data_IF_303757589569
#
_entry.id   IF_303757589569
#
_cell.length_a   1.000
_cell.length_b   1.000
_cell.length_c   1.000
_cell.angle_alpha   90.00
_cell.angle_beta   90.00
_cell.angle_gamma   90.00
#
_symmetry.space_group_name_H-M   'P 1'
#
loop_
_entity.id
_entity.type
_entity.pdbx_description
1 polymer ?
#
# COMPACT_ATOMS: atom_id res chain seq x y z
N UNK A 1 -6.49 -20.29 -5.66
CA UNK A 1 -5.47 -19.18 -4.96
C UNK A 1 -6.27 -18.81 -3.42
N UNK A 2 -6.00 -18.89 -2.26
CA UNK A 2 -6.59 -18.73 -1.15
C UNK A 2 -5.65 -17.21 -0.11
N UNK A 3 -6.07 -16.13 0.15
CA UNK A 3 -4.92 -15.12 0.91
C UNK A 3 -5.43 -14.54 2.00
N UNK A 4 -5.30 -14.77 3.29
CA UNK A 4 -5.84 -14.69 4.52
C UNK A 4 -5.19 -13.39 5.15
N UNK A 5 -6.16 -13.07 5.81
CA UNK A 5 -5.10 -12.02 6.65
C UNK A 5 -5.87 -11.27 8.44
N UNK A 6 -5.48 -10.18 8.82
CA UNK A 6 -6.40 -9.32 9.89
C UNK A 6 -5.73 -8.44 9.65
N UNK A 7 -6.91 -7.44 10.28
CA UNK A 7 -6.60 -5.99 10.19
C UNK A 7 -6.93 -5.93 12.21
N UNK A 8 -6.69 -4.64 12.32
CA UNK A 8 -7.29 -4.04 13.98
C UNK A 8 -8.13 -3.24 13.28
N UNK A 9 -9.28 -3.05 13.99
CA UNK A 9 -10.05 -2.02 13.66
C UNK A 9 -10.85 -1.28 15.04
N UNK A 10 -10.35 0.06 14.90
CA UNK A 10 -10.45 1.01 15.81
C UNK A 10 -12.56 1.05 15.92
N UNK A 11 -12.67 1.06 18.01
CA UNK A 11 -13.96 1.49 18.02
C UNK A 11 -14.66 2.23 17.31
N UNK A 12 -13.94 3.39 16.83
CA UNK A 12 -14.68 4.45 15.84
C UNK A 12 -14.60 4.42 14.50
N UNK A 13 -14.16 3.62 13.83
CA UNK A 13 -13.85 3.36 12.54
C UNK A 13 -15.10 3.00 12.50
N UNK A 14 -15.98 3.51 11.44
CA UNK A 14 -17.47 2.74 10.75
C UNK A 14 -16.97 2.21 9.20
N UNK A 15 -15.68 2.28 8.62
CA UNK A 15 -15.56 1.46 7.84
C UNK A 15 -14.72 0.89 7.53
N UNK A 16 -13.73 -0.03 7.26
CA UNK A 16 -12.49 -0.63 7.25
C UNK A 16 -12.28 -1.02 5.37
N UNK A 17 -11.04 -0.19 5.04
CA UNK A 17 -10.90 -0.68 3.58
C UNK A 17 -9.29 -1.90 3.84
N UNK A 18 -9.76 -2.37 3.29
CA UNK A 18 -8.75 -3.97 3.31
C UNK A 18 -8.13 -4.26 1.95
N UNK A 19 -6.71 -3.97 2.21
CA UNK A 19 -5.57 -4.40 0.65
C UNK A 19 -5.31 -5.50 0.30
N UNK A 20 -5.51 -6.45 -0.55
CA UNK A 20 -4.56 -7.85 -0.74
C UNK A 20 -3.25 -7.14 -0.85
N UNK A 21 -2.42 -8.80 -0.28
CA UNK A 21 -1.23 -8.54 -0.68
C UNK A 21 -0.63 -8.19 -2.10
N UNK A 22 -1.64 -9.21 -2.79
CA UNK A 22 -1.54 -9.79 -4.41
C UNK A 22 -2.56 -9.24 -5.04
N UNK A 23 -2.86 -8.88 -6.47
CA UNK A 23 -3.95 -8.89 -7.18
C UNK A 23 -4.52 -10.33 -7.93
N UNK A 24 -5.93 -10.49 -7.22
CA UNK A 24 -6.33 -11.63 -7.77
C UNK A 24 -6.65 -11.33 -9.20
N UNK A 25 -7.28 -12.29 -10.41
CA UNK A 25 -7.48 -12.09 -11.89
C UNK A 25 -8.72 -11.65 -11.69
N UNK A 26 -9.29 -12.23 -11.11
CA UNK A 26 -10.79 -11.58 -11.47
C UNK A 26 -11.55 -11.44 -9.66
N UNK A 27 -12.56 -10.74 -9.57
CA UNK A 27 -13.44 -10.45 -8.41
C UNK A 27 -13.33 -11.78 -7.40
N UNK A 28 -12.83 -11.84 -6.24
CA UNK A 28 -12.41 -12.62 -5.45
C UNK A 28 -13.60 -12.99 -4.64
N UNK A 29 -14.06 -14.61 -4.08
CA UNK A 29 -14.68 -14.58 -3.02
C UNK A 29 -14.23 -14.13 -1.68
N UNK A 30 -14.86 -13.30 -0.94
CA UNK A 30 -14.07 -12.83 -0.09
C UNK A 30 -15.55 -12.98 1.58
N UNK A 31 -14.90 -14.04 2.33
CA UNK A 31 -15.35 -14.18 3.82
C UNK A 31 -14.71 -13.54 4.81
N UNK A 32 -15.35 -12.64 5.64
CA UNK A 32 -15.25 -11.76 6.59
C UNK A 32 -15.52 -11.90 7.69
N UNK A 33 -15.00 -12.35 9.02
CA UNK A 33 -15.11 -12.41 10.43
C UNK A 33 -14.65 -11.66 11.13
N UNK A 34 -15.24 -10.99 12.40
CA UNK A 34 -14.86 -10.30 13.59
C UNK A 34 -14.65 -10.85 14.70
N UNK A 35 -13.34 -11.26 15.34
CA UNK A 35 -13.05 -12.04 16.58
C UNK A 35 -13.54 -10.61 17.46
N UNK A 36 -14.71 -11.15 18.53
CA UNK A 36 -14.79 -9.74 19.14
C UNK A 36 -14.63 -10.58 20.62
N UNK A 37 -14.60 -10.08 21.58
CA UNK A 37 -14.99 -10.88 22.92
C UNK A 37 -15.93 -11.47 23.49
N UNK A 38 -16.78 -11.32 22.49
CA UNK A 38 -18.48 -11.94 22.55
C UNK A 38 -18.95 -12.37 22.18
N UNK A 39 -17.97 -12.91 20.93
CA UNK A 39 -18.27 -14.26 19.95
C UNK A 39 -17.30 -13.79 18.60
N UNK A 40 -17.63 -14.75 17.41
CA UNK A 40 -17.21 -14.73 16.04
C UNK A 40 -18.50 -13.85 15.59
N UNK A 41 -18.36 -13.38 14.62
CA UNK A 41 -19.76 -12.34 13.79
C UNK A 41 -18.75 -12.31 12.69
N UNK A 42 -19.87 -13.01 11.02
CA UNK A 42 -19.79 -12.68 10.22
C UNK A 42 -20.11 -11.39 9.54
N UNK A 43 -19.18 -10.65 8.97
CA UNK A 43 -19.56 -9.47 7.99
C UNK A 43 -19.28 -9.67 6.70
N UNK A 44 -20.31 -8.88 5.96
CA UNK A 44 -20.57 -8.39 4.71
C UNK A 44 -19.43 -7.68 4.38
N UNK A 45 -18.63 -8.38 3.06
CA UNK A 45 -17.87 -7.28 2.17
C UNK A 45 -18.50 -6.54 1.27
N UNK A 46 -18.11 -5.09 1.06
CA UNK A 46 -18.48 -4.42 0.34
C UNK A 46 -17.60 -3.94 -0.53
N UNK A 47 -18.00 -3.66 -2.09
CA UNK A 47 -17.23 -2.96 -3.23
C UNK A 47 -15.67 -3.51 -3.26
N UNK A 48 -16.12 -5.22 -3.00
CA UNK A 48 -15.11 -6.28 -3.58
C UNK A 48 -14.74 -6.03 -5.17
N UNK A 49 -13.49 -5.66 -5.31
CA UNK A 49 -12.43 -5.37 -6.21
C UNK A 49 -11.50 -6.40 -6.26
N UNK A 50 -10.53 -6.56 -7.22
CA UNK A 50 -9.37 -7.70 -7.55
C UNK A 50 -8.28 -7.29 -6.58
N UNK A 51 -7.75 -5.98 -5.82
CA UNK A 51 -6.97 -5.92 -4.97
C UNK A 51 -7.20 -5.09 -3.74
N UNK A 52 -8.34 -4.73 -3.44
CA UNK A 52 -9.20 -4.39 -2.29
C UNK A 52 -10.95 -4.79 -1.93
N UNK A 53 -11.34 -4.52 -0.80
CA UNK A 53 -12.62 -4.51 -0.12
C UNK A 53 -12.66 -3.69 0.50
N UNK A 54 -14.06 -3.08 0.68
CA UNK A 54 -14.41 -2.56 2.00
C UNK A 54 -15.47 -3.42 3.20
N UNK A 55 -15.51 -3.10 3.97
CA UNK A 55 -16.23 -3.42 5.30
C UNK A 55 -16.85 -2.61 6.18
N UNK A 56 -17.99 -2.32 6.51
CA UNK A 56 -19.19 -1.69 7.37
C UNK A 56 -18.40 -2.74 8.50
N UNK A 57 -18.02 -1.87 9.75
CA UNK A 57 -17.79 -2.05 11.17
C UNK A 57 -18.69 -1.05 11.95
N UNK A 58 -19.67 -2.01 11.89
CA UNK A 58 -20.70 -1.05 13.27
C UNK A 58 -19.90 -0.84 14.14
N UNK A 59 -20.01 0.86 15.14
CA UNK A 59 -19.11 0.67 16.41
C UNK A 59 -19.70 0.00 17.13
N UNK A 60 -19.11 -0.78 18.10
CA UNK A 60 -19.17 -1.91 19.04
C UNK A 60 -19.41 -1.24 20.22
N UNK A 61 -20.30 -1.08 21.13
CA UNK A 61 -20.11 -0.66 22.30
C UNK A 61 -19.41 -1.49 23.26
N UNK A 62 -18.56 -0.66 24.15
CA UNK A 62 -17.26 -1.29 25.24
C UNK A 62 -16.33 -1.87 24.34
N UNK A 63 -15.91 -2.27 23.36
CA UNK A 63 -14.86 -2.78 22.39
C UNK A 63 -13.72 -1.76 22.05
N UNK A 64 -12.58 -1.64 22.69
CA UNK A 64 -11.77 -0.49 21.82
C UNK A 64 -10.89 -0.84 20.91
N UNK A 65 -10.68 -1.77 20.74
CA UNK A 65 -10.44 -2.58 19.32
C UNK A 65 -10.18 -4.05 19.20
N UNK A 66 -10.55 -4.36 18.03
CA UNK A 66 -11.14 -5.54 17.67
C UNK A 66 -10.49 -6.35 16.31
N UNK A 67 -9.57 -7.71 16.47
CA UNK A 67 -9.41 -8.20 15.15
C UNK A 67 -10.16 -8.25 14.24
N UNK A 68 -10.30 -8.21 12.69
CA UNK A 68 -11.11 -8.06 11.55
C UNK A 68 -10.33 -9.80 10.84
N UNK A 69 -10.58 -11.05 11.04
CA UNK A 69 -9.85 -11.29 10.15
C UNK A 69 -10.72 -11.95 8.87
N UNK A 70 -10.03 -12.04 7.88
CA UNK A 70 -10.65 -12.20 6.43
C UNK A 70 -9.84 -13.47 5.57
N UNK A 71 -10.84 -14.21 4.84
CA UNK A 71 -10.23 -14.79 3.97
C UNK A 71 -10.62 -14.59 2.07
N UNK A 72 -9.91 -14.46 1.54
CA UNK A 72 -10.43 -14.29 -0.17
C UNK A 72 -9.89 -15.17 -1.07
N UNK A 73 -10.75 -15.76 -1.96
CA UNK A 73 -10.89 -17.03 -2.74
C UNK A 73 -10.98 -16.57 -3.83
N UNK A 74 -9.56 -16.83 -4.67
CA UNK A 74 -10.17 -16.74 -6.30
C UNK A 74 -8.74 -17.22 -7.38
N UNK A 75 -8.80 -16.84 -8.58
CA UNK A 75 -8.20 -17.20 -9.27
C UNK A 75 -6.88 -15.96 -9.35
N UNK A 76 -5.59 -16.27 -9.13
CA UNK A 76 -3.95 -15.81 -8.78
C UNK A 76 -3.55 -14.73 -10.07
N UNK A 77 -3.55 -13.45 -9.97
CA UNK A 77 -2.89 -13.18 -11.51
C UNK A 77 -1.74 -13.96 -11.87
N UNK A 78 -1.30 -14.36 -12.80
CA UNK A 78 -0.49 -15.20 -13.29
C UNK A 78 0.58 -13.86 -13.62
N UNK A 79 1.59 -13.47 -12.81
CA UNK A 79 2.76 -12.51 -12.58
C UNK A 79 3.79 -12.94 -13.67
N UNK A 80 3.48 -12.33 -14.86
CA UNK A 80 4.27 -12.44 -15.61
C UNK A 80 5.40 -11.54 -15.60
N UNK A 81 6.59 -11.81 -15.25
CA UNK A 81 8.06 -10.72 -14.86
C UNK A 81 8.01 -9.90 -15.86
N UNK A 82 6.69 -8.51 -14.90
CA UNK A 82 7.89 -7.32 -16.11
C UNK A 82 8.87 -6.49 -15.27
N UNK A 83 9.83 -7.42 -15.48
CA UNK A 83 10.62 -6.08 -14.67
C UNK A 83 11.28 -5.21 -15.59
N UNK A 84 10.94 -3.95 -15.27
CA UNK A 84 11.13 -2.84 -15.81
C UNK A 84 11.58 -1.50 -15.12
N UNK A 85 13.14 -2.04 -14.86
CA UNK A 85 14.15 -0.65 -14.63
C UNK A 85 13.95 0.53 -14.02
N UNK A 86 14.07 0.13 -12.86
CA UNK A 86 14.75 1.34 -11.75
C UNK A 86 15.86 1.20 -11.91
N UNK A 87 16.31 2.42 -12.69
CA UNK A 87 17.57 2.40 -13.17
C UNK A 87 17.82 4.21 -13.46
N UNK A 88 17.22 5.02 -12.92
CA UNK A 88 17.49 6.66 -13.20
C UNK A 88 17.15 7.30 -11.95
N UNK A 89 17.15 7.13 -10.35
CA UNK A 89 16.96 7.46 -9.52
C UNK A 89 18.21 8.15 -8.70
N UNK A 90 19.13 7.67 -8.68
CA UNK A 90 20.78 7.86 -8.27
C UNK A 90 21.54 8.90 -9.20
N UNK A 91 21.34 8.67 -9.95
CA UNK A 91 22.73 9.50 -10.74
C UNK A 91 22.51 11.11 -11.10
N UNK A 92 20.72 11.06 -11.06
CA UNK A 92 20.17 12.76 -11.64
C UNK A 92 20.34 13.40 -10.16
N UNK A 93 20.19 13.29 -9.06
CA UNK A 93 20.59 14.26 -7.81
C UNK A 93 21.58 14.52 -7.76
N UNK A 94 22.82 14.37 -8.12
CA UNK A 94 24.27 14.60 -7.91
C UNK A 94 24.68 15.51 -8.85
N UNK A 95 24.04 15.43 -10.00
CA UNK A 95 24.46 16.41 -11.02
C UNK A 95 23.53 17.93 -10.60
N UNK A 96 23.09 18.26 -10.14
CA UNK A 96 22.40 19.34 -9.53
C UNK A 96 23.02 19.98 -8.55
N UNK A 97 23.89 19.33 -7.61
CA UNK A 97 24.42 19.65 -6.58
C UNK A 97 25.87 20.28 -7.08
N UNK A 98 26.92 19.93 -8.36
CA UNK A 98 27.69 20.31 -8.12
C UNK A 98 27.90 21.72 -9.16
N UNK A 99 26.71 22.00 -9.56
CA UNK A 99 26.63 22.95 -10.82
C UNK A 99 26.66 24.25 -10.13
N UNK A 100 26.49 24.48 -8.36
CA UNK A 100 26.13 25.63 -7.75
C UNK A 100 27.06 26.40 -6.56
N UNK A 101 28.60 24.85 -7.20
CA UNK A 101 29.48 25.25 -6.47
C UNK A 101 30.81 26.00 -7.09
N UNK A 102 30.95 25.93 -8.23
CA UNK A 102 31.81 26.64 -8.63
C UNK A 102 31.80 27.85 -9.55
N UNK A 103 30.52 28.62 -8.83
CA UNK A 103 29.79 30.24 -9.69
C UNK A 103 30.96 31.01 -8.39
N UNK A 104 31.93 30.27 -7.45
CA UNK A 104 31.96 31.83 -6.64
C UNK A 104 33.57 31.80 -6.73
N UNK A 105 34.37 31.53 -7.39
CA UNK A 105 35.65 31.40 -7.72
C UNK A 105 36.48 31.39 -9.13
N UNK A 106 36.06 32.10 -9.57
CA UNK A 106 36.96 32.82 -11.09
C UNK A 106 37.41 34.34 -10.51
N UNK A 107 38.48 33.94 -9.85
CA UNK A 107 39.00 35.48 -10.26
C UNK A 107 40.26 35.60 -11.18
N UNK A 108 40.35 36.42 -12.32
CA UNK A 108 41.50 36.89 -12.71
C UNK A 108 41.73 35.28 -13.64
N UNK A 109 41.19 35.47 -14.98
CA UNK A 109 41.61 35.30 -16.30
C UNK A 109 41.60 36.21 -17.33
N UNK A 110 42.07 37.41 -16.87
CA UNK A 110 42.73 38.81 -17.25
C UNK A 110 44.28 38.59 -17.82
N UNK A 111 44.67 37.45 -18.38
CA UNK A 111 45.81 37.30 -18.88
C UNK A 111 46.37 36.26 -19.72
N UNK A 112 46.04 36.39 -21.49
CA UNK A 112 46.88 35.46 -22.34
C UNK A 112 46.35 35.82 -23.08
N UNK A 113 46.53 37.27 -24.01
CA UNK A 113 46.88 37.54 -25.29
C UNK A 113 48.23 37.73 -25.35
N UNK A 114 49.46 36.82 -26.23
CA UNK A 114 50.77 37.15 -26.57
C UNK A 114 50.64 35.77 -27.36
#
# INVERSE_FOLDING_TARGET
MTLTGSEEVAKDQKSVRVRFQRRFSDKPHVVVTAKLSTGLRRLEPEHVSRSSFFVKVNAIPFVRNYALEWEATGEAEHFALGFFRIAAGLGGILALYATMVELRWAPNVLDLWK
#
